data_IF_276959202304
#
_entry.id   IF_276959202304
#
_cell.length_a   1.000
_cell.length_b   1.000
_cell.length_c   1.000
_cell.angle_alpha   90.00
_cell.angle_beta   90.00
_cell.angle_gamma   90.00
#
_symmetry.space_group_name_H-M   'P 1'
#
loop_
_entity.id
_entity.type
_entity.pdbx_description
1 polymer ?
#
# COMPACT_ATOMS: atom_id res chain seq x y z
N UNK A 1 2.38 -14.09 -7.63
CA UNK A 1 2.35 -12.53 -8.10
C UNK A 1 3.33 -11.85 -8.56
N UNK A 2 5.12 -11.32 -7.96
CA UNK A 2 5.76 -10.97 -9.22
C UNK A 2 5.53 -11.49 -10.14
N UNK A 3 5.29 -12.83 -10.33
CA UNK A 3 5.65 -13.24 -12.33
C UNK A 3 4.68 -13.14 -12.76
N UNK A 4 3.24 -12.88 -12.18
CA UNK A 4 2.07 -12.55 -12.96
C UNK A 4 1.95 -10.92 -12.92
N UNK A 5 2.52 -9.87 -12.52
CA UNK A 5 2.93 -9.06 -12.85
C UNK A 5 4.20 -8.49 -13.79
N UNK A 6 5.25 -9.30 -13.53
CA UNK A 6 5.89 -9.03 -14.66
C UNK A 6 5.78 -9.73 -16.36
N UNK A 7 4.76 -10.98 -16.44
CA UNK A 7 3.94 -11.06 -17.13
C UNK A 7 2.65 -10.16 -17.84
N UNK A 8 2.25 -9.21 -17.07
CA UNK A 8 1.56 -8.45 -17.36
C UNK A 8 2.34 -7.17 -17.83
N UNK A 9 3.48 -6.76 -17.24
CA UNK A 9 4.20 -5.44 -17.68
C UNK A 9 5.71 -6.04 -17.97
N UNK A 10 6.34 -6.80 -19.04
CA UNK A 10 7.39 -7.18 -19.33
C UNK A 10 8.45 -6.01 -19.77
N UNK A 11 7.92 -5.19 -20.12
CA UNK A 11 9.22 -3.96 -20.58
C UNK A 11 9.27 -2.83 -19.20
N UNK A 12 8.29 -3.24 -18.16
CA UNK A 12 9.20 -2.52 -16.54
C UNK A 12 10.16 -3.59 -16.22
N UNK A 13 10.76 -2.96 -15.60
CA UNK A 13 12.27 -3.28 -14.83
C UNK A 13 11.71 -4.14 -13.29
N UNK A 14 11.85 -4.97 -12.97
CA UNK A 14 11.58 -5.63 -11.95
C UNK A 14 11.73 -4.89 -10.39
N UNK A 15 12.56 -4.02 -10.34
CA UNK A 15 12.79 -3.21 -9.40
C UNK A 15 11.92 -2.41 -9.34
N UNK A 16 11.49 -1.95 -10.52
CA UNK A 16 10.49 -0.71 -10.66
C UNK A 16 9.06 -1.17 -10.14
N UNK A 17 8.72 -2.76 -10.77
CA UNK A 17 7.55 -3.10 -10.39
C UNK A 17 7.79 -2.98 -8.62
N UNK A 18 8.35 -3.73 -7.93
CA UNK A 18 8.73 -3.22 -6.82
C UNK A 18 8.12 -2.50 -5.90
N UNK A 19 9.30 -1.16 -6.41
CA UNK A 19 8.87 0.34 -5.74
C UNK A 19 7.59 0.90 -5.92
N UNK A 20 6.95 0.62 -7.26
CA UNK A 20 5.10 0.49 -7.35
C UNK A 20 4.62 -0.40 -6.23
N UNK A 21 4.92 -1.35 -6.29
CA UNK A 21 4.72 -2.29 -5.39
C UNK A 21 4.57 -1.98 -3.79
N UNK A 22 5.49 -1.76 -3.33
CA UNK A 22 5.60 -1.02 -2.02
C UNK A 22 5.14 0.13 -1.95
N UNK A 23 4.41 1.05 -3.01
CA UNK A 23 3.84 1.99 -2.81
C UNK A 23 2.50 2.00 -2.54
N UNK A 24 1.71 0.94 -3.44
CA UNK A 24 0.44 0.64 -2.96
C UNK A 24 -0.12 -1.02 -2.03
N UNK A 25 1.04 -0.51 -0.88
CA UNK A 25 -0.08 -1.61 0.10
C UNK A 25 -0.15 -3.27 -0.71
N UNK A 26 0.37 -3.59 -1.99
CA UNK A 26 0.76 -4.75 -2.14
C UNK A 26 -1.07 -5.22 -2.76
N UNK A 27 -2.20 -4.40 -2.72
CA UNK A 27 -3.12 -4.77 -3.52
C UNK A 27 -2.96 -5.20 -4.90
N UNK A 28 -2.80 -6.14 -5.52
CA UNK A 28 -2.24 -6.62 -7.39
C UNK A 28 -3.61 -5.72 -7.70
N UNK A 29 -5.49 -6.10 -7.71
CA UNK A 29 -5.90 -5.52 -8.34
C UNK A 29 -6.30 -4.33 -8.13
N UNK A 30 -6.03 -3.44 -7.51
CA UNK A 30 -5.83 -1.65 -7.44
C UNK A 30 -4.47 -1.58 -8.36
N UNK A 31 -3.57 -2.09 -7.60
CA UNK A 31 -2.32 -1.78 -9.02
C UNK A 31 -2.26 -2.19 -10.12
N UNK A 32 -2.99 -3.05 -10.84
CA UNK A 32 -3.59 -3.57 -11.74
C UNK A 32 -4.13 -2.09 -12.64
N UNK A 33 -5.19 -1.58 -11.75
CA UNK A 33 -6.18 -0.93 -12.49
C UNK A 33 -5.69 0.27 -12.58
N UNK A 34 -5.09 0.83 -11.19
CA UNK A 34 -3.69 2.15 -11.43
C UNK A 34 -2.92 1.84 -12.31
N UNK A 35 -2.00 0.96 -12.57
CA UNK A 35 -0.88 0.88 -13.27
C UNK A 35 -1.63 0.72 -14.86
N UNK A 36 -2.88 0.27 -15.09
CA UNK A 36 -3.44 0.19 -16.71
C UNK A 36 -3.66 1.59 -16.70
N UNK A 37 -3.63 2.98 -15.98
CA UNK A 37 -3.71 4.21 -16.60
C UNK A 37 -2.05 4.79 -16.55
N UNK A 38 -1.61 4.16 -15.90
CA UNK A 38 0.30 4.59 -16.27
C UNK A 38 1.05 3.92 -17.26
N UNK A 39 0.06 2.72 -17.55
CA UNK A 39 0.45 1.23 -18.65
C UNK A 39 1.28 2.29 -20.19
N UNK A 40 -0.03 2.79 -21.10
CA UNK A 40 0.99 3.49 -21.80
C UNK A 40 2.08 4.80 -21.84
N UNK A 41 2.13 4.92 -20.69
CA UNK A 41 3.22 5.77 -20.01
C UNK A 41 4.55 5.11 -20.25
N UNK A 42 4.60 4.09 -19.08
CA UNK A 42 5.73 3.21 -18.73
C UNK A 42 6.13 2.40 -20.10
N UNK A 43 5.40 1.92 -21.21
CA UNK A 43 5.74 1.33 -22.09
C UNK A 43 6.49 1.99 -22.80
N UNK A 44 6.59 3.22 -23.13
CA UNK A 44 7.01 3.97 -23.94
C UNK A 44 8.46 5.06 -23.27
N UNK A 45 8.59 4.79 -22.19
CA UNK A 45 9.96 5.67 -21.36
C UNK A 45 10.59 4.21 -21.23
N UNK A 46 11.82 4.91 -21.03
CA UNK A 46 13.31 4.51 -20.38
C UNK A 46 13.42 4.42 -18.93
N UNK A 47 13.77 3.24 -18.20
CA UNK A 47 14.17 2.95 -16.68
C UNK A 47 14.04 4.28 -16.19
N UNK A 48 15.09 5.09 -16.24
CA UNK A 48 14.77 5.89 -15.25
C UNK A 48 13.76 7.26 -15.71
N UNK A 49 13.23 7.43 -16.51
CA UNK A 49 12.06 8.25 -17.03
C UNK A 49 10.85 7.60 -16.06
N UNK A 50 11.04 6.55 -16.24
CA UNK A 50 9.30 5.62 -15.57
C UNK A 50 9.99 5.48 -13.95
N UNK A 51 11.41 5.49 -13.71
CA UNK A 51 11.69 6.45 -11.69
C UNK A 51 11.19 7.65 -11.73
N UNK A 52 11.32 8.27 -12.69
CA UNK A 52 11.36 9.85 -12.41
C UNK A 52 9.61 10.22 -12.20
N UNK A 53 9.24 9.21 -13.09
CA UNK A 53 7.66 9.94 -13.17
C UNK A 53 7.00 9.37 -11.70
N UNK A 54 7.50 7.72 -11.30
CA UNK A 54 6.91 7.33 -10.13
C UNK A 54 7.51 8.35 -8.28
N UNK A 55 8.41 9.43 -8.89
CA UNK A 55 8.43 10.52 -8.26
C UNK A 55 7.89 11.46 -8.36
N UNK A 56 6.87 11.87 -9.39
CA UNK A 56 6.87 13.20 -9.22
C UNK A 56 4.95 12.80 -9.16
N UNK A 57 4.71 11.27 -8.90
CA UNK A 57 3.55 10.96 -8.63
C UNK A 57 3.48 10.99 -7.08
N UNK A 58 4.57 10.43 -6.45
CA UNK A 58 4.99 10.41 -4.96
C UNK A 58 4.93 11.95 -4.19
N UNK A 59 5.52 13.09 -5.10
CA UNK A 59 5.55 14.03 -4.95
C UNK A 59 4.18 15.11 -4.61
N UNK A 60 3.92 14.48 -5.79
CA UNK A 60 2.46 15.37 -6.37
C UNK A 60 1.36 15.38 -6.49
N UNK A 61 1.24 13.71 -5.93
CA UNK A 61 -0.12 12.70 -6.21
C UNK A 61 -0.93 13.01 -5.08
N UNK A 62 -0.77 13.72 -3.59
CA UNK A 62 -1.78 14.35 -2.96
C UNK A 62 -2.36 16.03 -3.23
N UNK A 63 -1.58 16.46 -4.22
CA UNK A 63 -1.87 17.55 -4.67
C UNK A 63 -2.88 17.83 -6.02
N UNK A 64 -2.53 17.12 -6.77
CA UNK A 64 -2.75 17.08 -7.90
C UNK A 64 -3.42 15.47 -8.65
N UNK A 65 -4.74 15.54 -9.49
CA UNK A 65 -4.71 14.06 -10.19
C UNK A 65 -3.58 13.62 -11.12
N UNK A 66 -3.73 12.06 -10.75
CA UNK A 66 -2.92 11.70 -11.44
C UNK A 66 -2.77 12.07 -13.02
N UNK A 67 -3.67 12.22 -13.73
CA UNK A 67 -4.14 12.84 -14.86
C UNK A 67 -3.28 13.86 -15.15
N UNK A 68 -3.70 14.88 -14.29
CA UNK A 68 -2.72 16.20 -14.33
C UNK A 68 -1.39 16.15 -14.57
N UNK A 69 -0.75 15.19 -13.40
CA UNK A 69 0.44 14.97 -13.51
C UNK A 69 1.39 13.80 -14.45
N UNK A 70 0.20 13.21 -15.36
CA UNK A 70 0.63 12.55 -16.57
C UNK A 70 0.60 13.10 -18.13
N UNK A 71 -0.14 13.92 -17.54
CA UNK A 71 -0.40 14.89 -18.98
C UNK A 71 0.88 16.06 -19.16
N UNK A 72 0.66 16.36 -17.39
CA UNK A 72 2.20 17.66 -17.56
C UNK A 72 3.42 16.87 -17.81
N UNK A 73 3.72 15.88 -17.61
CA UNK A 73 5.27 14.85 -17.81
C UNK A 73 5.20 14.95 -19.30
N UNK A 74 4.19 14.69 -20.46
CA UNK A 74 4.07 14.50 -21.61
C UNK A 74 4.58 15.62 -22.47
N UNK A 75 3.54 17.07 -21.85
CA UNK A 75 4.02 18.35 -22.25
C UNK A 75 5.15 19.13 -22.11
N UNK A 76 6.14 18.17 -21.11
CA UNK A 76 7.23 18.73 -20.55
C UNK A 76 8.08 18.29 -20.97
N UNK A 77 7.90 17.35 -22.02
CA UNK A 77 8.51 16.22 -23.13
C UNK A 77 8.98 15.10 -22.59
N UNK A 78 8.28 14.50 -21.43
CA UNK A 78 9.18 14.04 -19.94
C UNK A 78 10.71 13.95 -19.58
N UNK A 79 10.84 15.54 -19.29
CA UNK A 79 11.97 16.32 -19.01
C UNK A 79 11.53 16.67 -17.41
N UNK A 80 12.34 15.81 -16.21
CA UNK A 80 12.08 15.55 -15.01
C UNK A 80 12.18 17.60 -14.74
N UNK A 81 13.14 18.11 -14.89
CA UNK A 81 13.39 19.13 -14.37
C UNK A 81 11.98 20.31 -14.43
N UNK A 82 11.48 20.30 -16.00
CA UNK A 82 10.86 20.96 -16.27
C UNK A 82 9.37 20.49 -15.87
N UNK A 83 9.18 19.53 -16.12
CA UNK A 83 7.67 18.97 -15.51
C UNK A 83 7.74 19.10 -13.65
N UNK A 84 8.52 18.86 -13.26
CA UNK A 84 8.62 19.70 -11.77
C UNK A 84 8.52 20.58 -11.60
N UNK A 85 9.11 21.80 -12.34
CA UNK A 85 8.45 23.32 -12.53
C UNK A 85 7.29 23.58 -12.70
N UNK A 86 6.81 23.08 -13.46
CA UNK A 86 5.06 23.19 -14.06
C UNK A 86 4.07 22.76 -13.21
N UNK A 87 4.92 21.68 -12.59
CA UNK A 87 3.63 21.22 -11.21
C UNK A 87 3.87 21.76 -10.37
N UNK A 88 5.21 22.80 -9.98
CA UNK A 88 4.73 23.63 -8.73
C UNK A 88 4.43 24.92 -8.94
N UNK A 89 4.24 25.34 -10.24
CA UNK A 89 3.32 26.12 -10.72
C UNK A 89 2.03 26.21 -10.60
N UNK A 90 1.48 24.76 -10.95
CA UNK A 90 -0.03 24.42 -10.65
C UNK A 90 -0.46 24.25 -9.25
N UNK A 91 0.40 24.07 -8.53
CA UNK A 91 0.38 23.95 -7.09
C UNK A 91 0.14 24.95 -6.55
N UNK A 92 1.34 26.21 -6.96
CA UNK A 92 0.85 27.49 -6.60
C UNK A 92 -0.03 28.55 -7.19
N UNK A 93 -0.87 28.16 -8.02
CA UNK A 93 -1.89 28.82 -8.38
C UNK A 93 -3.00 28.49 -8.03
N UNK A 94 -3.20 27.20 -7.24
CA UNK A 94 -4.36 26.95 -6.42
C UNK A 94 -4.89 27.00 -5.46
N UNK A 95 -5.65 27.26 -4.86
CA UNK A 95 -6.13 28.25 -3.59
C UNK A 95 -4.85 27.48 -2.45
N UNK A 96 -4.35 28.16 -1.97
CA UNK A 96 -3.49 27.64 -0.81
C UNK A 96 -4.45 27.40 0.61
N UNK A 97 -5.37 27.72 1.13
CA UNK A 97 -6.24 27.08 1.95
C UNK A 97 -6.61 25.52 1.79
N UNK A 98 -7.65 25.70 0.51
CA UNK A 98 -7.70 24.41 -0.16
C UNK A 98 -7.21 23.67 0.26
N UNK A 99 -5.91 23.47 -0.70
CA UNK A 99 -5.15 22.46 -1.08
C UNK A 99 -4.28 21.75 0.62
N UNK A 100 -3.93 23.08 1.49
CA UNK A 100 -3.34 23.04 2.92
C UNK A 100 -4.13 21.52 3.68
N UNK A 101 -5.80 22.08 3.30
CA UNK A 101 -6.80 21.05 4.14
C UNK A 101 -6.86 20.09 3.77
N UNK A 102 -6.77 19.54 2.37
CA UNK A 102 -6.61 18.49 1.47
C UNK A 102 -5.87 17.66 1.71
N UNK A 103 -4.37 18.54 1.66
CA UNK A 103 -3.37 17.71 2.14
C UNK A 103 -3.01 17.00 3.74
N UNK A 104 -3.66 18.04 4.15
CA UNK A 104 -3.82 17.59 5.79
C UNK A 104 -4.19 16.49 6.36
N UNK A 105 -5.52 16.19 5.34
CA UNK A 105 -7.05 15.37 5.89
C UNK A 105 -6.32 14.26 4.76
N UNK A 106 -6.01 14.30 3.80
CA UNK A 106 -4.89 13.29 2.95
C UNK A 106 -3.92 12.49 3.66
N UNK A 107 -3.03 12.88 4.65
CA UNK A 107 -1.89 12.67 4.93
C UNK A 107 -2.72 11.67 6.22
N UNK A 108 -3.53 12.83 7.13
CA UNK A 108 -4.69 12.36 8.18
C UNK A 108 -4.59 10.61 8.17
N UNK A 109 -5.33 10.28 6.91
CA UNK A 109 -6.15 9.44 6.26
C UNK A 109 -5.10 8.34 6.40
N UNK A 110 -4.45 8.49 5.42
CA UNK A 110 -3.61 7.29 5.50
C UNK A 110 -2.52 7.16 6.54
N UNK A 111 -2.19 7.66 7.08
CA UNK A 111 -1.97 7.57 8.53
C UNK A 111 -2.59 6.52 9.35
N UNK A 112 -3.99 6.99 9.34
CA UNK A 112 -5.13 5.87 9.97
C UNK A 112 -5.31 4.75 9.47
N UNK A 113 -5.47 4.95 8.12
CA UNK A 113 -5.37 3.47 7.37
C UNK A 113 -3.78 2.93 7.33
N UNK A 114 -2.78 3.33 7.35
CA UNK A 114 -1.84 2.43 7.87
C UNK A 114 -1.47 2.28 9.65
N UNK A 115 -1.83 2.96 10.40
CA UNK A 115 -2.42 2.29 11.63
C UNK A 115 -3.27 1.12 12.01
N UNK A 116 -4.35 1.28 11.52
CA UNK A 116 -5.46 0.25 11.49
C UNK A 116 -4.91 -1.01 11.16
N UNK A 117 -4.12 -1.21 9.55
CA UNK A 117 -3.58 -2.50 9.08
C UNK A 117 -2.09 -3.10 9.84
N UNK A 118 -1.33 -2.16 10.78
CA UNK A 118 -0.52 -2.23 11.80
C UNK A 118 -1.07 -3.08 12.80
N UNK A 119 -2.06 -2.48 13.28
CA UNK A 119 -2.50 -3.33 14.71
C UNK A 119 -3.24 -4.72 14.22
N UNK A 120 -3.95 -4.47 13.14
CA UNK A 120 -4.55 -5.67 12.87
C UNK A 120 -4.02 -7.27 12.80
N UNK A 121 -2.27 -6.46 11.22
CA UNK A 121 -1.22 -7.32 11.39
C UNK A 121 -0.71 -7.87 12.56
N UNK A 122 -0.40 -7.36 13.41
CA UNK A 122 0.55 -7.59 14.87
C UNK A 122 -0.53 -8.32 15.66
N UNK A 123 -1.79 -8.03 15.97
CA UNK A 123 -2.64 -8.61 16.39
C UNK A 123 -3.13 -10.42 15.78
N UNK A 124 -2.74 -10.57 15.16
CA UNK A 124 -3.17 -11.70 14.30
C UNK A 124 -1.74 -12.47 14.08
N UNK A 125 -0.55 -12.20 14.00
CA UNK A 125 0.07 -12.54 14.21
C UNK A 125 0.87 -12.88 15.50
N UNK A 126 0.88 -11.89 16.49
CA UNK A 126 0.56 -12.46 17.54
C UNK A 126 -0.19 -13.25 18.25
N UNK A 127 -1.22 -13.39 18.02
CA UNK A 127 -2.07 -14.65 18.46
C UNK A 127 -1.85 -16.04 17.88
N UNK A 128 -1.12 -15.79 16.52
CA UNK A 128 -0.77 -17.76 16.22
C UNK A 128 1.15 -17.61 17.08
N UNK A 129 1.97 -16.94 17.07
CA UNK A 129 2.92 -17.18 17.66
C UNK A 129 2.89 -17.43 19.09
N UNK A 130 1.95 -17.05 19.53
CA UNK A 130 1.43 -16.97 21.51
C UNK A 130 1.46 -18.05 21.49
N UNK A 131 0.00 -18.74 20.54
CA UNK A 131 -0.77 -20.12 21.01
C UNK A 131 -0.41 -21.02 19.71
N UNK A 132 0.81 -21.49 19.23
CA UNK A 132 0.97 -22.34 18.00
C UNK A 132 0.38 -23.68 18.00
N UNK A 133 -0.21 -24.57 18.86
CA UNK A 133 -1.36 -25.05 18.75
C UNK A 133 -2.39 -25.30 18.89
N UNK A 134 -3.57 -23.94 19.05
CA UNK A 134 -4.69 -23.82 19.23
C UNK A 134 -5.40 -23.50 17.53
N UNK A 135 -5.83 -24.16 17.20
CA UNK A 135 -6.82 -24.55 15.75
C UNK A 135 -7.33 -23.12 15.77
N UNK A 136 -8.26 -22.29 16.88
CA UNK A 136 -9.10 -21.35 17.07
C UNK A 136 -8.08 -19.76 16.39
N UNK A 137 -7.05 -19.92 16.46
CA UNK A 137 -6.05 -18.31 16.33
C UNK A 137 -5.53 -18.96 14.86
N UNK A 138 -5.86 -20.13 14.25
CA UNK A 138 -5.30 -19.93 12.90
C UNK A 138 -6.72 -19.88 11.97
N UNK A 139 -7.60 -19.29 12.59
CA UNK A 139 -8.80 -19.27 12.03
C UNK A 139 -9.58 -17.72 12.48
N UNK A 140 -9.95 -17.48 11.25
CA UNK A 140 -10.60 -15.70 11.43
C UNK A 140 -11.44 -15.61 10.79
N UNK A 141 -12.99 -15.66 11.32
CA UNK A 141 -14.23 -15.39 10.93
C UNK A 141 -14.63 -14.33 9.89
N UNK A 142 -14.68 -13.88 8.72
CA UNK A 142 -15.15 -13.12 8.19
C UNK A 142 -15.61 -11.59 8.91
N UNK A 143 -17.06 -11.87 9.15
CA UNK A 143 -17.93 -11.23 9.35
C UNK A 143 -17.53 -10.63 10.94
N UNK A 144 -16.92 -11.34 11.49
CA UNK A 144 -15.83 -10.66 13.05
C UNK A 144 -14.86 -9.50 12.45
N UNK A 145 -14.10 -9.93 11.71
CA UNK A 145 -12.77 -9.30 10.94
C UNK A 145 -13.75 -7.84 10.19
N UNK A 146 -14.81 -8.43 9.67
CA UNK A 146 -15.16 -7.11 8.82
C UNK A 146 -15.81 -6.09 9.72
N UNK A 147 -16.57 -6.72 10.75
CA UNK A 147 -17.11 -5.74 11.75
C UNK A 147 -16.34 -5.03 12.65
N UNK A 148 -14.85 -5.38 12.92
CA UNK A 148 -14.05 -5.35 13.71
C UNK A 148 -13.19 -3.87 12.38
N UNK A 149 -13.22 -3.68 11.02
CA UNK A 149 -12.65 -3.50 10.63
C UNK A 149 -13.33 -2.12 10.20
N UNK A 150 -14.92 -2.52 10.06
CA UNK A 150 -16.05 -0.99 9.75
C UNK A 150 -15.49 -0.22 10.69
N UNK A 151 -15.45 -1.01 11.86
CA UNK A 151 -15.94 0.05 13.57
C UNK A 151 -14.73 0.51 13.56
N UNK A 152 -13.34 0.33 13.65
CA UNK A 152 -11.93 0.96 13.60
C UNK A 152 -11.94 1.92 12.04
N UNK A 153 -12.30 1.74 10.86
CA UNK A 153 -12.41 2.64 9.83
C UNK A 153 -13.53 3.76 10.30
N UNK A 154 -14.25 3.55 10.33
CA UNK A 154 -15.65 4.74 10.85
C UNK A 154 -15.46 5.37 12.16
N UNK A 155 -14.41 4.81 12.99
CA UNK A 155 -14.06 5.43 14.44
C UNK A 155 -12.75 6.87 13.93
N UNK A 156 -11.80 6.36 12.78
CA UNK A 156 -10.73 6.97 12.59
C UNK A 156 -10.96 7.36 10.92
N UNK A 157 -11.96 7.79 10.63
CA UNK A 157 -12.42 8.21 9.24
C UNK A 157 -11.68 7.54 8.10
N UNK A 158 -11.15 6.74 8.08
CA UNK A 158 -10.28 5.91 6.90
C UNK A 158 -11.19 4.89 6.14
N UNK A 159 -10.78 4.68 5.00
CA UNK A 159 -11.66 4.25 4.15
C UNK A 159 -11.34 2.53 4.38
N UNK A 160 -12.85 2.41 4.70
CA UNK A 160 -13.12 1.17 4.61
C UNK A 160 -12.63 -0.19 3.77
N UNK A 161 -13.47 -0.10 2.18
CA UNK A 161 -12.68 -0.24 0.81
C UNK A 161 -11.75 -0.82 1.17
N UNK A 162 -10.57 -0.07 0.81
CA UNK A 162 -9.26 -0.21 0.50
C UNK A 162 -8.63 -0.57 1.76
N UNK A 163 -9.22 -0.33 3.16
CA UNK A 163 -8.42 -1.34 4.22
C UNK A 163 -8.75 -2.87 3.95
N UNK A 164 -10.09 -2.87 3.65
CA UNK A 164 -10.94 -4.42 3.62
C UNK A 164 -9.89 -5.41 2.67
N UNK A 165 -9.68 -4.46 1.29
CA UNK A 165 -8.55 -5.18 0.66
C UNK A 165 -7.31 -5.81 1.11
N UNK A 166 -6.54 -4.81 1.53
CA UNK A 166 -5.50 -4.97 2.06
C UNK A 166 -5.34 -5.60 3.22
N UNK A 167 -6.14 -5.92 3.96
CA UNK A 167 -6.43 -6.98 4.91
C UNK A 167 -6.07 -8.33 4.07
N UNK A 168 -7.40 -8.62 3.16
CA UNK A 168 -7.62 -9.78 2.62
C UNK A 168 -6.10 -10.10 1.69
N UNK A 169 -5.05 -9.49 1.24
CA UNK A 169 -4.28 -9.17 0.47
C UNK A 169 -3.06 -9.71 1.18
N UNK A 170 -2.73 -9.36 2.35
CA UNK A 170 -1.79 -9.35 3.37
C UNK A 170 -1.90 -10.86 4.39
N UNK A 171 -3.39 -11.29 4.48
CA UNK A 171 -3.42 -12.52 4.67
C UNK A 171 -2.87 -13.95 3.45
N UNK A 172 -3.37 -13.69 2.27
CA UNK A 172 -3.38 -14.51 1.30
C UNK A 172 -1.01 -14.57 1.26
N UNK A 173 -0.48 -13.10 2.30
CA UNK A 173 0.41 -12.85 1.42
C UNK A 173 1.09 -14.22 3.03
N UNK A 174 0.58 -13.95 3.78
CA UNK A 174 0.75 -14.30 5.57
C UNK A 174 0.56 -16.25 5.68
N UNK A 175 0.38 -17.17 4.20
CA UNK A 175 -0.21 -17.94 3.89
C UNK A 175 -2.16 -18.90 4.70
N UNK A 176 -2.61 -17.31 4.64
CA UNK A 176 -4.11 -18.03 5.10
C UNK A 176 -4.77 -17.76 3.52
N UNK A 177 -5.95 -18.80 3.71
CA UNK A 177 -6.81 -19.03 3.01
C UNK A 177 -7.97 -19.36 3.06
N UNK A 178 -9.06 -18.10 2.04
CA UNK A 178 -10.26 -18.38 2.01
C UNK A 178 -10.94 -20.07 2.05
N UNK A 179 -12.00 -20.44 2.78
CA UNK A 179 -12.73 -21.39 3.20
C UNK A 179 -13.83 -21.41 2.18
N UNK A 180 -14.61 -22.43 2.15
CA UNK A 180 -15.67 -22.11 1.58
C UNK A 180 -16.98 -21.68 2.37
N UNK A 181 -16.62 -21.53 3.58
CA UNK A 181 -17.69 -20.62 4.64
C UNK A 181 -16.84 -19.05 4.49
N UNK A 182 -16.34 -18.72 3.84
CA UNK A 182 -15.91 -17.21 3.52
C UNK A 182 -14.84 -16.95 4.88
N UNK A 183 -14.61 -18.16 5.47
CA UNK A 183 -13.47 -17.74 6.77
C UNK A 183 -12.43 -17.86 6.62
N UNK A 184 -11.47 -16.78 6.60
CA UNK A 184 -9.87 -17.52 6.54
C UNK A 184 -8.77 -18.56 7.66
N UNK A 185 -8.37 -19.36 6.87
CA UNK A 185 -7.58 -20.57 7.41
C UNK A 185 -6.35 -20.46 7.22
N UNK A 186 -5.32 -20.86 8.30
CA UNK A 186 -3.97 -20.80 8.05
C UNK A 186 -3.66 -21.91 6.98
N UNK A 187 -3.23 -22.21 6.16
CA UNK A 187 -2.76 -23.48 5.39
C UNK A 187 -2.29 -24.22 5.73
N UNK A 188 -1.43 -24.01 6.64
CA UNK A 188 -0.42 -25.48 7.07
C UNK A 188 -0.75 -26.07 8.76
N UNK A 189 -1.24 -27.03 8.64
CA UNK A 189 -0.97 -28.03 9.88
C UNK A 189 0.28 -27.83 10.68
N UNK A 190 1.25 -27.11 10.38
CA UNK A 190 2.21 -27.30 10.60
C UNK A 190 2.85 -25.63 10.61
N UNK A 191 2.77 -24.91 11.96
CA UNK A 191 2.77 -23.27 11.69
C UNK A 191 4.28 -23.21 11.35
N UNK A 192 5.01 -22.40 10.13
CA UNK A 192 5.88 -21.81 10.03
C UNK A 192 6.34 -20.78 10.66
N UNK A 193 6.64 -20.67 12.14
CA UNK A 193 7.02 -19.73 13.09
C UNK A 193 7.99 -18.78 13.13
N UNK A 194 8.92 -19.51 11.74
CA UNK A 194 10.33 -18.57 11.92
C UNK A 194 9.91 -17.88 10.58
N UNK A 195 9.21 -17.89 9.61
CA UNK A 195 8.24 -16.88 8.74
C UNK A 195 7.56 -15.66 9.39
N UNK A 196 6.59 -16.57 10.44
CA UNK A 196 5.59 -15.46 11.22
C UNK A 196 6.16 -14.89 12.14
N UNK A 197 7.15 -15.06 12.63
CA UNK A 197 8.03 -14.16 13.76
C UNK A 197 8.95 -13.11 12.49
N UNK A 198 9.15 -13.19 11.37
CA UNK A 198 10.47 -12.28 10.37
C UNK A 198 8.66 -11.19 9.79
N UNK A 199 7.58 -11.61 9.68
CA UNK A 199 6.07 -10.94 9.71
C UNK A 199 6.57 -10.04 11.14
N UNK A 200 6.32 -10.88 12.00
CA UNK A 200 6.28 -9.64 13.43
C UNK A 200 6.97 -8.92 13.01
N UNK A 201 7.98 -8.85 13.56
CA UNK A 201 9.76 -8.33 13.20
C UNK A 201 9.01 -7.10 12.24
N UNK A 202 9.04 -7.73 10.90
CA UNK A 202 8.79 -6.58 10.08
C UNK A 202 8.08 -5.37 10.41
N UNK A 203 6.81 -5.54 10.75
CA UNK A 203 5.68 -4.78 11.11
C UNK A 203 5.85 -3.96 12.38
N UNK A 204 6.62 -4.69 13.37
CA UNK A 204 6.53 -3.82 14.65
C UNK A 204 7.98 -2.35 14.23
N UNK A 205 8.89 -2.73 13.69
CA UNK A 205 10.00 -1.96 13.14
C UNK A 205 9.33 -1.08 12.77
N UNK A 206 8.26 -1.33 12.00
CA UNK A 206 7.50 -0.13 10.64
C UNK A 206 7.03 0.89 11.79
N UNK A 207 6.33 0.64 13.32
CA UNK A 207 5.67 1.49 14.14
C UNK A 207 6.81 2.71 14.06
N UNK A 208 6.45 3.77 14.13
CA UNK A 208 6.96 5.21 14.43
C UNK A 208 7.58 5.66 15.66
N UNK A 209 7.46 4.83 16.53
CA UNK A 209 8.44 4.36 18.31
C UNK A 209 9.61 3.95 17.96
N UNK A 210 9.61 3.16 17.22
CA UNK A 210 10.90 2.59 17.22
C UNK A 210 11.61 3.09 16.40
N UNK A 211 11.09 3.58 14.93
CA UNK A 211 12.25 4.62 14.09
C UNK A 211 12.62 5.77 14.99
N UNK A 212 11.59 6.35 15.94
CA UNK A 212 12.24 7.47 16.53
C UNK A 212 13.32 7.18 17.39
N UNK A 213 13.26 5.87 18.39
CA UNK A 213 14.21 5.56 19.24
C UNK A 213 15.79 5.65 18.43
N UNK A 214 15.59 4.80 17.45
CA UNK A 214 16.97 3.70 16.97
C UNK A 214 17.94 5.12 15.89
N UNK A 215 16.82 6.53 15.88
CA UNK A 215 17.43 7.87 15.03
C UNK A 215 18.15 8.29 16.33
N UNK A 216 18.22 8.18 17.89
CA UNK A 216 18.16 8.95 19.26
C UNK A 216 19.08 7.77 20.00
N UNK A 217 19.93 6.37 19.45
CA UNK A 217 20.56 5.67 19.84
C UNK A 217 21.77 5.90 18.52
#
# INVERSE_FOLDING_TARGET
MLAQLQQTFPKIDEEIILKIFEGFQENVEEANNKNKLLLPYFNSTNVKQQQQLVQLHKNFGLQLEKTVISQTWNNCNQIYGDTMAKLREICATSDPNDNKIKMINGRLKEENEIKILKEMYLHILWNILKYPKHIKYRQIHKQALYNYLSQKCHTLGADFEKISVNVEAWLQVIEFKKGYDDNWYYQYDRIQLLHLWNCYRYWINQQIMYVLIKQMI
#
